data_IF_761473759054
#
_entry.id   IF_761473759054
#
_cell.length_a   1.000
_cell.length_b   1.000
_cell.length_c   1.000
_cell.angle_alpha   90.00
_cell.angle_beta   90.00
_cell.angle_gamma   90.00
#
_symmetry.space_group_name_H-M   'P 1'
#
loop_
_entity.id
_entity.type
_entity.pdbx_description
1 polymer ?
#
# COMPACT_ATOMS: atom_id res chain seq x y z
N UNK A 1 9.38 -22.87 -8.49
CA UNK A 1 8.65 -22.75 -10.08
C UNK A 1 8.14 -21.63 -9.88
N UNK A 2 8.14 -20.32 -10.84
CA UNK A 2 7.52 -19.26 -10.75
C UNK A 2 5.86 -19.74 -11.43
N UNK A 3 5.61 -18.90 -10.23
CA UNK A 3 3.76 -19.33 -10.43
C UNK A 3 3.51 -18.62 -12.14
N UNK A 4 2.14 -19.38 -12.69
CA UNK A 4 1.81 -18.72 -13.56
C UNK A 4 0.31 -18.80 -13.71
N UNK A 5 -0.79 -17.93 -13.76
CA UNK A 5 -1.97 -17.63 -14.02
C UNK A 5 -2.57 -18.77 -15.02
N UNK A 6 -3.44 -19.75 -14.90
CA UNK A 6 -4.25 -20.63 -16.37
C UNK A 6 -4.85 -19.14 -16.59
N UNK A 7 -5.17 -18.29 -16.35
CA UNK A 7 -5.73 -17.01 -17.30
C UNK A 7 -4.57 -16.51 -18.12
N UNK A 8 -3.37 -16.69 -17.79
CA UNK A 8 -2.71 -15.90 -19.02
C UNK A 8 -2.79 -16.78 -20.94
N UNK A 9 -3.61 -17.94 -20.43
CA UNK A 9 -3.75 -18.85 -21.96
C UNK A 9 -5.07 -18.43 -22.39
N UNK A 10 -5.86 -16.77 -21.83
CA UNK A 10 -7.06 -16.32 -22.48
C UNK A 10 -6.62 -15.41 -23.76
N UNK A 11 -7.49 -15.50 -24.58
CA UNK A 11 -6.74 -14.55 -25.61
C UNK A 11 -6.58 -13.11 -25.72
N UNK A 12 -5.50 -12.58 -26.13
CA UNK A 12 -4.91 -11.24 -25.56
C UNK A 12 -3.97 -10.62 -24.39
N UNK A 13 -4.08 -12.09 -23.84
CA UNK A 13 -3.29 -12.15 -22.60
C UNK A 13 -1.55 -11.71 -22.83
N UNK A 14 -1.17 -10.48 -21.95
CA UNK A 14 -0.01 -10.69 -22.39
C UNK A 14 0.87 -10.53 -21.17
N UNK A 15 1.38 -11.36 -20.27
CA UNK A 15 2.14 -11.22 -19.01
C UNK A 15 2.46 -10.17 -18.17
N UNK A 16 2.35 -9.84 -16.88
CA UNK A 16 3.11 -8.77 -16.64
C UNK A 16 5.04 -9.32 -15.96
N UNK A 17 5.07 -8.48 -15.25
CA UNK A 17 6.60 -8.30 -15.41
C UNK A 17 6.64 -7.82 -13.85
N UNK A 18 7.94 -8.10 -12.81
CA UNK A 18 8.34 -7.36 -11.54
C UNK A 18 7.10 -7.83 -10.63
N UNK A 19 6.79 -7.30 -9.56
CA UNK A 19 5.66 -7.60 -8.69
C UNK A 19 4.73 -8.23 -8.95
N UNK A 20 4.12 -8.42 -9.94
CA UNK A 20 2.88 -8.83 -10.66
C UNK A 20 3.19 -9.53 -11.93
N UNK A 21 4.29 -10.65 -11.83
CA UNK A 21 4.59 -11.52 -12.41
C UNK A 21 4.13 -12.77 -12.27
N UNK A 22 3.43 -13.49 -13.29
CA UNK A 22 2.73 -14.88 -13.25
C UNK A 22 1.05 -14.47 -13.35
N UNK A 23 0.94 -12.97 -13.80
CA UNK A 23 -0.80 -12.91 -13.98
C UNK A 23 -0.39 -11.66 -15.44
N UNK A 24 -1.63 -11.80 -15.89
CA UNK A 24 -1.90 -10.78 -17.06
C UNK A 24 -1.48 -9.37 -17.28
N UNK A 25 -0.64 -8.89 -17.31
CA UNK A 25 -0.70 -7.10 -17.50
C UNK A 25 -1.88 -6.50 -18.30
N UNK A 26 -2.13 -7.44 -19.43
CA UNK A 26 -3.24 -6.78 -20.30
C UNK A 26 -4.20 -7.61 -21.31
N UNK A 27 -5.12 -7.65 -21.47
CA UNK A 27 -5.92 -8.59 -22.29
C UNK A 27 -5.84 -7.95 -23.68
N UNK A 28 -4.97 -6.92 -24.07
CA UNK A 28 -5.45 -6.48 -25.93
C UNK A 28 -5.60 -4.56 -25.28
N UNK A 29 -6.43 -4.35 -24.80
CA UNK A 29 -6.86 -3.37 -24.98
C UNK A 29 -6.58 -2.86 -22.99
N UNK A 30 -5.33 -1.96 -22.92
CA UNK A 30 -5.02 -1.67 -21.14
C UNK A 30 -6.37 -0.39 -21.36
N UNK A 31 -6.49 0.23 -22.24
CA UNK A 31 -7.44 2.05 -22.21
C UNK A 31 -8.56 1.04 -21.69
N UNK A 32 -9.17 0.82 -22.55
CA UNK A 32 -10.64 0.16 -22.55
C UNK A 32 -10.71 -0.70 -21.17
N UNK A 33 -9.77 -1.61 -20.94
CA UNK A 33 -9.92 -2.23 -19.41
C UNK A 33 -9.80 -1.32 -17.84
N UNK A 34 -8.62 -0.50 -17.84
CA UNK A 34 -8.77 0.60 -17.12
C UNK A 34 -10.54 1.42 -17.02
N UNK A 35 -10.79 1.59 -18.19
CA UNK A 35 -12.45 2.20 -18.43
C UNK A 35 -13.16 1.50 -17.54
N UNK A 36 -13.52 0.41 -17.91
CA UNK A 36 -14.13 -0.91 -17.27
C UNK A 36 -13.59 -0.91 -15.77
N UNK A 37 -12.82 -0.82 -15.58
CA UNK A 37 -12.23 -1.00 -13.60
C UNK A 37 -12.89 0.30 -12.95
N UNK A 38 -12.68 1.35 -13.61
CA UNK A 38 -13.02 2.90 -12.88
C UNK A 38 -14.51 3.10 -12.92
N UNK A 39 -15.05 2.21 -13.91
CA UNK A 39 -16.60 2.67 -13.78
C UNK A 39 -17.20 1.28 -12.65
N UNK A 40 -16.25 0.46 -11.92
CA UNK A 40 -17.03 -0.24 -10.96
C UNK A 40 -17.60 -1.60 -11.34
N UNK A 41 -17.00 -1.73 -12.69
CA UNK A 41 -17.47 -3.57 -13.12
C UNK A 41 -16.41 -3.88 -14.00
N UNK A 42 -15.87 -4.14 -13.48
CA UNK A 42 -14.56 -5.57 -14.20
C UNK A 42 -14.18 -6.31 -12.63
N UNK A 43 -13.54 -7.17 -13.17
CA UNK A 43 -12.89 -8.69 -12.93
C UNK A 43 -11.14 -8.62 -12.81
N UNK A 44 -10.54 -8.92 -11.63
CA UNK A 44 -8.90 -8.73 -11.95
C UNK A 44 -8.32 -10.17 -11.55
N UNK A 45 -7.37 -10.83 -11.98
CA UNK A 45 -6.39 -11.28 -11.39
C UNK A 45 -5.11 -11.40 -10.75
N UNK A 46 -5.54 -11.56 -9.61
CA UNK A 46 -4.71 -10.97 -8.33
C UNK A 46 -3.61 -12.00 -7.58
N UNK A 47 -4.17 -13.18 -8.50
CA UNK A 47 -3.82 -14.86 -7.86
C UNK A 47 -1.88 -14.76 -7.54
N UNK A 48 -1.24 -13.53 -8.00
CA UNK A 48 0.62 -13.39 -7.80
C UNK A 48 0.43 -12.98 -6.58
N UNK A 49 -0.68 -12.56 -5.43
CA UNK A 49 -0.26 -11.75 -4.23
C UNK A 49 -0.24 -13.17 -2.92
N UNK A 50 0.38 -12.96 -2.54
CA UNK A 50 0.66 -13.97 -1.00
C UNK A 50 -0.01 -14.06 -0.12
N UNK A 51 -1.02 -15.31 0.24
CA UNK A 51 -1.69 -15.20 1.67
C UNK A 51 -1.22 -16.21 2.54
N UNK A 52 -1.26 -15.31 4.19
CA UNK A 52 -0.61 -16.29 5.07
C UNK A 52 -1.78 -15.99 5.84
N UNK A 53 -2.03 -17.85 6.27
CA UNK A 53 -2.91 -17.83 7.20
C UNK A 53 -2.52 -17.84 8.62
N UNK A 54 -3.36 -17.52 9.69
CA UNK A 54 -3.27 -17.92 11.12
C UNK A 54 -3.83 -18.12 11.49
N UNK A 55 -4.50 -19.51 12.22
CA UNK A 55 -5.38 -20.42 12.60
C UNK A 55 -5.14 -20.12 14.50
N UNK A 56 -6.25 -20.77 14.99
CA UNK A 56 -5.87 -20.54 16.68
C UNK A 56 -6.65 -19.65 17.41
N UNK A 57 -7.12 -20.42 18.60
CA UNK A 57 -7.39 -19.17 19.46
C UNK A 57 -6.90 -18.05 19.94
N UNK A 58 -5.76 -17.63 19.92
CA UNK A 58 -4.46 -16.57 20.54
C UNK A 58 -4.46 -16.30 19.19
N UNK A 59 -5.02 -16.12 18.17
CA UNK A 59 -4.51 -15.50 16.91
C UNK A 59 -4.29 -14.02 17.07
N UNK A 60 -5.39 -13.46 17.13
CA UNK A 60 -6.04 -12.12 17.00
C UNK A 60 -5.29 -10.76 18.47
N UNK A 61 -5.21 -11.89 19.56
CA UNK A 61 -4.50 -11.36 20.62
C UNK A 61 -3.00 -11.05 20.53
N UNK A 62 -2.55 -12.42 19.86
CA UNK A 62 -1.19 -12.47 19.94
C UNK A 62 -0.88 -11.49 18.32
N UNK A 63 -1.41 -11.55 17.56
CA UNK A 63 -0.82 -10.36 16.17
C UNK A 63 -1.11 -9.19 16.41
N UNK A 64 -2.19 -8.73 17.39
CA UNK A 64 -2.04 -7.43 17.99
C UNK A 64 -1.29 -7.08 18.98
N UNK A 65 -0.31 -7.84 19.54
CA UNK A 65 0.88 -7.62 20.41
C UNK A 65 1.96 -7.66 19.98
N UNK A 66 1.99 -8.47 18.58
CA UNK A 66 3.13 -8.04 17.71
C UNK A 66 3.58 -7.10 16.08
N UNK A 67 2.23 -6.84 16.04
CA UNK A 67 2.18 -5.79 14.56
C UNK A 67 1.88 -4.44 15.12
N UNK A 68 1.78 -3.55 14.40
CA UNK A 68 1.30 -2.28 14.05
C UNK A 68 -0.32 -1.50 14.54
N UNK A 69 -1.10 -2.88 14.09
CA UNK A 69 -2.65 -2.63 14.13
C UNK A 69 -3.30 -3.43 15.56
N UNK A 70 -4.20 -2.49 15.50
CA UNK A 70 -5.48 -3.03 17.05
C UNK A 70 -6.47 -4.24 16.57
N UNK A 71 -6.06 -5.51 16.74
CA UNK A 71 -6.52 -6.70 16.17
C UNK A 71 -7.55 -7.40 17.11
N UNK A 72 -7.28 -6.97 18.67
CA UNK A 72 -7.85 -7.73 19.79
C UNK A 72 -9.18 -8.07 19.74
N UNK A 73 -9.84 -7.64 19.46
CA UNK A 73 -11.81 -7.02 18.96
C UNK A 73 -11.69 -7.22 17.38
N UNK A 74 -11.11 -7.41 16.75
CA UNK A 74 -11.27 -7.48 15.40
C UNK A 74 -12.47 -8.12 14.99
N UNK A 75 -13.89 -8.25 14.74
CA UNK A 75 -15.10 -8.86 14.37
C UNK A 75 -14.87 -9.98 13.10
N UNK A 76 -15.20 -11.07 12.90
CA UNK A 76 -15.17 -11.67 12.02
C UNK A 76 -15.81 -10.62 10.67
N UNK A 77 -15.49 -11.12 9.61
CA UNK A 77 -15.26 -10.60 8.40
C UNK A 77 -15.07 -8.98 8.21
N UNK A 78 -14.21 -8.64 9.33
CA UNK A 78 -13.89 -6.73 9.23
C UNK A 78 -12.41 -6.84 8.98
N UNK A 79 -12.21 -6.15 7.85
CA UNK A 79 -11.31 -6.20 6.77
C UNK A 79 -10.12 -4.62 7.93
N UNK A 80 -8.74 -5.10 7.96
CA UNK A 80 -8.03 -4.10 8.04
C UNK A 80 -6.60 -4.01 7.29
N UNK A 81 -5.73 -3.63 7.91
CA UNK A 81 -4.42 -3.38 7.45
C UNK A 81 -3.39 -3.45 8.57
N UNK A 82 -2.55 -3.95 8.33
CA UNK A 82 -1.40 -4.39 9.32
C UNK A 82 0.37 -4.07 8.90
N UNK A 83 1.26 -3.35 9.64
CA UNK A 83 2.76 -3.73 9.09
C UNK A 83 3.34 -4.83 10.63
N UNK A 84 4.18 -4.94 10.22
CA UNK A 84 5.47 -5.60 10.70
C UNK A 84 6.66 -4.61 10.54
N UNK A 85 6.74 -3.78 11.74
CA UNK A 85 7.96 -2.99 11.98
C UNK A 85 9.27 -3.70 12.18
N UNK A 86 10.91 -2.97 11.52
CA UNK A 86 11.66 -3.13 12.76
C UNK A 86 11.54 -2.33 13.83
N UNK A 87 13.04 -2.70 14.59
CA UNK A 87 13.25 -1.61 15.74
C UNK A 87 13.09 -0.54 15.88
N UNK A 88 13.73 -0.37 14.20
CA UNK A 88 13.39 1.25 13.86
C UNK A 88 12.54 2.07 13.08
N UNK A 89 11.55 1.15 13.93
CA UNK A 89 9.77 1.92 12.56
C UNK A 89 9.90 1.42 11.41
N UNK A 90 11.02 0.86 11.03
CA UNK A 90 10.59 0.58 9.07
C UNK A 90 9.93 -0.33 8.77
N UNK A 91 9.28 -0.45 7.96
CA UNK A 91 8.34 -1.31 7.34
C UNK A 91 9.28 -2.60 6.95
N UNK A 92 9.03 -3.71 7.61
CA UNK A 92 9.72 -4.98 7.19
C UNK A 92 8.71 -6.00 5.95
N UNK A 93 7.00 -5.77 6.93
CA UNK A 93 6.23 -6.53 6.39
C UNK A 93 4.92 -5.35 6.08
N UNK A 94 3.95 -5.66 5.24
CA UNK A 94 2.55 -5.02 5.23
C UNK A 94 1.73 -6.46 4.47
N UNK A 95 0.91 -6.11 5.30
CA UNK A 95 -0.67 -6.75 4.99
C UNK A 95 -1.77 -6.45 5.18
N UNK A 96 -2.30 -6.74 3.96
CA UNK A 96 -4.18 -6.61 4.37
C UNK A 96 -5.03 -7.84 5.08
N UNK A 97 -5.55 -7.46 5.65
CA UNK A 97 -6.00 -8.08 6.94
C UNK A 97 -7.43 -9.05 7.14
N UNK A 98 -8.04 -9.90 7.29
CA UNK A 98 -9.29 -10.50 7.38
C UNK A 98 -9.50 -11.28 7.91
N UNK A 99 -10.54 -10.84 9.44
CA UNK A 99 -10.61 -13.08 10.00
C UNK A 99 -12.20 -13.11 9.86
N UNK A 100 -12.10 -14.74 9.53
CA UNK A 100 -13.10 -15.60 9.25
C UNK A 100 -14.47 -15.66 10.59
N UNK A 101 -13.80 -15.96 11.81
CA UNK A 101 -14.03 -16.46 13.06
C UNK A 101 -13.04 -17.79 13.40
N UNK A 102 -12.39 -18.20 12.60
CA UNK A 102 -11.64 -19.34 12.13
C UNK A 102 -9.55 -18.80 12.55
N UNK A 103 -9.93 -17.79 11.59
CA UNK A 103 -8.66 -18.08 10.95
C UNK A 103 -8.51 -16.57 10.64
N UNK A 104 -7.06 -15.72 10.76
CA UNK A 104 -6.96 -14.85 9.96
C UNK A 104 -6.05 -14.69 8.79
N UNK A 105 -6.55 -14.25 7.62
CA UNK A 105 -6.11 -13.96 6.40
C UNK A 105 -5.16 -12.82 6.47
N UNK A 106 -4.05 -13.07 5.79
CA UNK A 106 -3.23 -11.69 5.40
C UNK A 106 -2.51 -12.17 4.55
N UNK A 107 -3.38 -11.12 3.28
CA UNK A 107 -2.87 -10.64 2.15
C UNK A 107 -1.84 -9.71 1.83
N UNK A 108 -0.28 -10.12 1.05
CA UNK A 108 0.67 -9.33 1.11
C UNK A 108 1.10 -9.67 -0.29
N UNK A 109 2.48 -9.41 -0.67
CA UNK A 109 3.20 -9.80 -1.82
C UNK A 109 3.34 -10.78 -2.39
N UNK A 110 3.98 -11.55 -3.15
CA UNK A 110 3.89 -13.24 -3.38
C UNK A 110 5.40 -13.42 -2.94
N UNK A 111 6.20 -12.43 -2.87
CA UNK A 111 7.68 -12.33 -2.75
C UNK A 111 8.52 -12.42 -0.94
N UNK A 112 6.95 -11.57 -0.63
CA UNK A 112 6.94 -10.91 0.91
C UNK A 112 6.50 -12.75 1.89
N UNK A 113 5.34 -13.18 1.40
CA UNK A 113 4.60 -14.64 1.93
C UNK A 113 5.47 -15.29 2.65
N UNK A 114 6.38 -16.03 2.36
CA UNK A 114 7.36 -16.99 2.95
C UNK A 114 8.29 -15.90 4.31
N UNK A 115 8.21 -14.88 4.47
CA UNK A 115 9.15 -14.25 5.09
C UNK A 115 8.59 -13.64 5.92
N UNK A 116 7.14 -13.62 5.80
CA UNK A 116 6.17 -12.95 6.57
C UNK A 116 5.66 -14.34 7.47
N UNK A 117 5.68 -15.37 6.72
CA UNK A 117 4.97 -16.64 7.29
C UNK A 117 6.23 -17.06 8.79
N UNK A 118 7.64 -17.52 7.96
CA UNK A 118 8.44 -17.46 9.24
C UNK A 118 8.69 -16.76 10.03
N UNK A 119 8.11 -15.45 9.88
CA UNK A 119 8.81 -14.36 11.02
C UNK A 119 7.63 -14.70 11.77
N UNK A 120 6.37 -14.63 11.25
CA UNK A 120 5.46 -15.03 12.34
C UNK A 120 5.51 -16.58 13.68
N UNK A 121 5.53 -17.31 12.43
CA UNK A 121 6.44 -18.54 13.41
C UNK A 121 6.99 -18.80 14.12
N UNK A 122 8.63 -17.91 13.94
CA UNK A 122 9.38 -17.69 14.86
C UNK A 122 8.97 -16.29 16.21
N UNK A 123 7.74 -16.11 16.10
CA UNK A 123 7.62 -15.13 16.97
C UNK A 123 5.95 -15.65 18.16
N UNK A 124 5.36 -17.28 17.66
CA UNK A 124 4.70 -17.71 18.51
C UNK A 124 4.90 -18.39 19.57
N UNK A 125 6.06 -18.49 20.12
CA UNK A 125 6.42 -19.20 21.55
C UNK A 125 5.51 -20.45 21.22
N UNK A 126 4.91 -20.11 22.75
CA UNK A 126 4.09 -21.30 23.15
C UNK A 126 2.41 -20.97 22.93
N UNK A 127 2.05 -20.19 22.36
CA UNK A 127 0.62 -19.77 21.87
C UNK A 127 -0.15 -20.53 20.96
N UNK A 128 -0.94 -21.20 21.25
CA UNK A 128 -1.81 -21.85 20.48
C UNK A 128 -2.19 -20.88 18.53
N UNK A 129 -1.51 -20.83 18.12
CA UNK A 129 -1.31 -20.47 16.78
C UNK A 129 -0.69 -21.64 15.97
N UNK A 130 -1.59 -21.87 14.68
CA UNK A 130 -0.53 -22.30 13.80
C UNK A 130 -0.87 -21.61 12.45
N UNK A 131 0.43 -21.17 11.78
CA UNK A 131 1.06 -20.10 10.69
C UNK A 131 1.09 -21.19 9.71
N UNK A 132 0.66 -20.92 8.36
CA UNK A 132 0.70 -21.44 6.75
C UNK A 132 0.56 -20.35 6.40
N UNK A 133 1.75 -21.03 5.21
CA UNK A 133 1.80 -20.08 3.75
C UNK A 133 0.85 -20.76 2.79
N UNK A 134 -0.43 -20.25 2.71
CA UNK A 134 -1.21 -20.46 1.59
C UNK A 134 -1.27 -20.09 0.77
N UNK A 135 -0.40 -19.44 0.19
CA UNK A 135 0.05 -18.60 -1.35
C UNK A 135 -0.63 -20.03 -2.14
N UNK A 136 -0.06 -21.38 -2.07
CA UNK A 136 -0.32 -22.23 -3.40
C UNK A 136 -1.23 -22.82 -3.86
N UNK A 137 -2.32 -22.58 -2.23
CA UNK A 137 -3.71 -23.55 -2.18
C UNK A 137 -5.02 -22.63 -2.23
N UNK A 138 -4.23 -20.81 -2.43
CA UNK A 138 -5.41 -19.89 -2.53
C UNK A 138 -5.25 -18.90 -3.52
N UNK A 139 -5.90 -18.25 -4.12
CA UNK A 139 -5.64 -17.32 -4.96
C UNK A 139 -7.12 -16.29 -4.31
N UNK A 140 -6.00 -14.76 -5.23
CA UNK A 140 -6.80 -13.34 -4.72
C UNK A 140 -7.50 -13.10 -6.05
N UNK A 141 -8.73 -12.29 -5.94
CA UNK A 141 -9.36 -12.16 -6.92
C UNK A 141 -9.75 -10.51 -6.98
N UNK A 142 -9.36 -9.57 -7.46
CA UNK A 142 -9.57 -7.81 -7.48
C UNK A 142 -10.98 -7.44 -8.21
N UNK A 143 -11.73 -6.60 -6.86
CA UNK A 143 -13.14 -6.10 -7.01
C UNK A 143 -13.23 -5.02 -6.95
N UNK A 144 -13.44 -3.67 -8.04
CA UNK A 144 -13.94 -2.28 -7.54
C UNK A 144 -14.66 -2.39 -6.74
N UNK A 145 -15.61 -3.03 -5.43
CA UNK A 145 -16.61 -2.86 -4.48
C UNK A 145 -16.63 -2.68 -3.53
N UNK A 146 -17.21 -1.62 -3.27
CA UNK A 146 -17.26 -1.38 -1.59
C UNK A 146 -17.93 -2.02 -0.70
N UNK A 147 -18.80 -2.80 -1.37
CA UNK A 147 -20.05 -3.84 -0.39
C UNK A 147 -18.47 -4.72 0.45
N UNK A 148 -19.19 -4.55 1.82
CA UNK A 148 -18.63 -5.95 2.78
C UNK A 148 -19.05 -6.87 2.19
N UNK A 149 -18.57 -8.46 2.45
CA UNK A 149 -19.12 -9.78 2.15
C UNK A 149 -20.07 -10.00 3.29
N UNK A 150 -21.10 -11.14 2.93
CA UNK A 150 -22.01 -11.69 3.63
C UNK A 150 -21.69 -12.43 4.18
N UNK A 151 -22.78 -13.06 5.20
CA UNK A 151 -22.29 -14.05 5.96
C UNK A 151 -22.80 -15.53 4.87
N UNK A 152 -21.85 -16.07 4.58
CA UNK A 152 -21.88 -17.15 3.67
C UNK A 152 -21.20 -17.18 1.74
N UNK A 153 -20.43 -15.62 1.87
CA UNK A 153 -19.74 -15.46 0.90
C UNK A 153 -18.32 -16.00 1.00
N UNK A 154 -17.52 -16.20 0.04
CA UNK A 154 -16.00 -16.31 0.40
C UNK A 154 -15.59 -15.37 1.45
N UNK A 155 -13.92 -15.52 2.03
CA UNK A 155 -13.38 -14.51 2.67
C UNK A 155 -13.22 -12.95 1.72
N UNK A 156 -12.98 -12.09 1.95
CA UNK A 156 -12.84 -11.09 1.33
C UNK A 156 -12.37 -9.87 2.41
N UNK A 157 -11.08 -9.48 2.06
CA UNK A 157 -10.73 -8.56 2.14
C UNK A 157 -11.04 -7.07 1.54
N UNK A 158 -11.26 -5.55 2.34
CA UNK A 158 -11.61 -4.54 1.76
C UNK A 158 -10.84 -3.60 2.45
N UNK A 159 -10.38 -3.12 1.14
CA UNK A 159 -9.39 -1.83 1.42
C UNK A 159 -9.66 -0.54 1.78
N UNK A 160 -9.51 -0.12 3.03
CA UNK A 160 -9.79 0.84 3.71
C UNK A 160 -9.92 2.03 3.14
N UNK A 161 -8.29 2.05 2.25
CA UNK A 161 -7.90 3.40 1.83
C UNK A 161 -9.00 4.11 0.91
N UNK A 162 -8.73 5.72 0.66
CA UNK A 162 -8.05 6.62 2.07
C UNK A 162 -8.62 6.72 3.52
N UNK A 163 -9.48 6.18 4.34
CA UNK A 163 -10.32 6.28 5.47
C UNK A 163 -9.23 6.09 6.28
N UNK A 164 -9.70 6.50 7.42
CA UNK A 164 -8.81 6.44 8.87
C UNK A 164 -9.36 5.49 9.85
N UNK A 165 -8.70 4.43 9.67
CA UNK A 165 -9.47 3.15 10.19
C UNK A 165 -9.00 3.82 11.93
N UNK A 166 -10.10 3.16 12.76
CA UNK A 166 -9.91 3.57 14.00
C UNK A 166 -8.27 3.21 14.70
N UNK A 167 -7.60 4.38 15.09
CA UNK A 167 -6.68 4.64 15.81
C UNK A 167 -5.80 5.12 15.11
N UNK A 168 -6.01 4.89 13.81
CA UNK A 168 -4.94 5.94 12.45
C UNK A 168 -5.39 7.40 13.03
N UNK A 169 -3.90 7.83 11.79
CA UNK A 169 -3.74 9.30 11.85
C UNK A 169 -3.23 9.44 9.80
N UNK A 170 -3.74 10.98 9.69
CA UNK A 170 -3.49 10.91 8.16
C UNK A 170 -2.75 12.03 8.38
N UNK A 171 -1.79 12.23 7.50
CA UNK A 171 -0.75 13.60 6.94
C UNK A 171 -1.10 13.66 5.64
N UNK A 172 -2.00 13.43 4.81
CA UNK A 172 -2.95 13.68 3.45
C UNK A 172 -3.58 14.56 3.71
N UNK A 173 -4.52 14.86 2.80
CA UNK A 173 -6.22 15.65 3.06
C UNK A 173 -7.14 14.57 3.49
N UNK A 174 -8.43 15.30 3.61
CA UNK A 174 -9.36 14.20 3.99
C UNK A 174 -10.01 13.58 3.10
N UNK A 175 -10.21 12.49 3.56
CA UNK A 175 -11.12 11.29 2.85
C UNK A 175 -11.71 11.82 1.76
N UNK A 176 -13.11 12.74 2.20
CA UNK A 176 -13.52 13.28 0.79
C UNK A 176 -12.87 14.10 -0.29
N UNK A 177 -11.61 14.39 0.13
CA UNK A 177 -10.67 15.25 -0.67
C UNK A 177 -9.72 14.79 -1.42
N UNK A 178 -9.66 13.04 -0.97
CA UNK A 178 -8.39 12.32 -1.70
C UNK A 178 -9.09 11.48 -2.82
N UNK A 179 -7.80 11.29 -3.76
CA UNK A 179 -8.38 10.91 -4.99
C UNK A 179 -8.69 9.60 -4.93
N UNK A 180 -8.06 8.89 -3.98
CA UNK A 180 -8.31 7.30 -3.70
C UNK A 180 -9.93 7.02 -2.70
N UNK A 181 -10.46 8.37 -2.71
CA UNK A 181 -11.98 7.49 -1.93
C UNK A 181 -12.74 7.44 -3.83
N UNK A 182 -12.57 7.79 -4.57
CA UNK A 182 -13.70 7.12 -5.64
C UNK A 182 -12.94 5.72 -6.19
N UNK A 183 -11.67 4.93 -5.34
CA UNK A 183 -11.25 3.92 -6.03
C UNK A 183 -11.94 2.69 -4.75
N UNK A 184 -12.93 2.43 -4.60
CA UNK A 184 -13.37 1.11 -3.52
C UNK A 184 -12.33 -0.36 -4.61
N UNK A 185 -11.79 -0.64 -3.43
CA UNK A 185 -11.58 -1.88 -4.17
C UNK A 185 -11.62 -3.28 -2.80
N UNK A 186 -11.93 -4.53 -2.78
CA UNK A 186 -11.94 -5.56 -2.87
C UNK A 186 -10.73 -6.41 -3.39
N UNK A 187 -10.32 -7.61 -2.39
CA UNK A 187 -9.77 -8.97 -2.46
C UNK A 187 -10.78 -10.39 -1.93
N UNK A 188 -11.24 -10.77 -3.07
CA UNK A 188 -11.86 -11.79 -2.43
C UNK A 188 -11.03 -13.41 -2.24
N UNK A 189 -11.24 -13.77 -1.38
CA UNK A 189 -9.88 -15.07 -1.65
C UNK A 189 -10.55 -16.46 -2.06
N UNK A 190 -10.00 -17.07 -2.71
CA UNK A 190 -10.79 -18.55 -3.08
C UNK A 190 -10.20 -19.68 -3.42
N UNK A 191 -10.17 -20.38 -3.21
CA UNK A 191 -9.68 -21.72 -3.72
C UNK A 191 -8.45 -21.80 -5.18
N UNK A 192 -7.30 -21.63 -5.03
CA UNK A 192 -6.80 -21.54 -6.17
C UNK A 192 -7.18 -22.75 -7.50
N UNK A 193 -7.54 -23.88 -7.02
CA UNK A 193 -8.24 -24.53 -8.22
C UNK A 193 -9.74 -24.04 -8.85
N UNK A 194 -10.52 -23.13 -8.02
CA UNK A 194 -11.72 -22.25 -8.33
C UNK A 194 -11.45 -21.34 -9.19
N UNK A 195 -10.01 -20.55 -9.42
CA UNK A 195 -9.66 -19.18 -9.97
C UNK A 195 -10.70 -19.45 -11.29
N UNK A 196 -10.57 -20.44 -11.95
CA UNK A 196 -10.98 -20.00 -13.20
C UNK A 196 -12.55 -20.07 -13.87
N UNK A 197 -13.14 -20.49 -12.71
CA UNK A 197 -14.49 -21.14 -12.66
C UNK A 197 -15.06 -19.21 -11.99
N UNK A 198 -14.66 -19.44 -11.02
CA UNK A 198 -14.73 -17.69 -9.87
C UNK A 198 -14.59 -16.45 -10.97
N UNK A 199 -13.67 -16.29 -11.76
CA UNK A 199 -13.67 -15.74 -12.77
C UNK A 199 -14.57 -15.90 -14.06
N UNK A 200 -14.95 -17.18 -14.40
CA UNK A 200 -15.71 -16.88 -15.23
C UNK A 200 -17.33 -16.87 -14.95
N UNK A 201 -17.86 -17.02 -13.78
CA UNK A 201 -18.87 -16.37 -13.45
C UNK A 201 -19.10 -15.11 -13.17
N UNK A 202 -17.92 -13.98 -12.84
CA UNK A 202 -18.05 -12.55 -13.02
C UNK A 202 -18.55 -12.33 -14.05
N UNK A 203 -17.63 -13.19 -15.33
CA UNK A 203 -17.78 -12.74 -17.24
C UNK A 203 -18.98 -12.96 -17.36
N UNK A 204 -20.08 -14.22 -17.00
CA UNK A 204 -21.34 -14.15 -16.89
C UNK A 204 -22.18 -12.75 -16.30
N UNK A 205 -21.60 -12.62 -15.38
CA UNK A 205 -22.08 -11.55 -14.85
C UNK A 205 -22.30 -10.20 -15.23
N UNK A 206 -21.45 -10.14 -16.45
CA UNK A 206 -21.40 -8.78 -17.51
C UNK A 206 -19.61 -8.00 -17.06
N UNK A 207 -18.59 -8.51 -16.43
CA UNK A 207 -17.59 -7.89 -15.48
C UNK A 207 -16.77 -8.51 -16.47
N UNK A 208 -16.09 -7.39 -17.46
CA UNK A 208 -14.65 -7.92 -18.10
C UNK A 208 -13.45 -8.49 -17.26
N UNK A 209 -13.03 -9.08 -17.49
CA UNK A 209 -11.47 -9.70 -17.18
C UNK A 209 -10.51 -8.89 -17.59
N UNK A 210 -10.02 -7.86 -16.47
CA UNK A 210 -8.64 -6.79 -17.11
C UNK A 210 -7.31 -7.33 -16.39
N UNK A 211 -6.42 -7.01 -16.98
CA UNK A 211 -5.14 -7.00 -16.46
C UNK A 211 -4.67 -6.38 -15.19
N UNK A 212 -3.76 -6.77 -14.73
CA UNK A 212 -2.71 -5.59 -13.72
C UNK A 212 -2.52 -4.35 -14.10
N UNK A 213 -1.84 -3.96 -15.38
CA UNK A 213 -1.80 -2.29 -15.87
C UNK A 213 -3.17 -1.76 -15.18
N UNK A 214 -4.38 -2.11 -15.59
CA UNK A 214 -5.49 -1.37 -14.85
C UNK A 214 -5.45 -0.85 -13.48
N UNK A 215 -4.85 -1.98 -12.97
CA UNK A 215 -4.91 -1.87 -11.72
C UNK A 215 -3.68 -1.02 -11.14
N UNK A 216 -2.63 -1.20 -11.33
CA UNK A 216 -1.96 -0.05 -11.01
C UNK A 216 -1.91 0.98 -11.59
N UNK A 217 -2.59 1.79 -12.69
CA UNK A 217 -2.91 3.02 -13.34
C UNK A 217 -3.62 3.52 -12.02
N UNK A 218 -4.72 2.93 -11.44
CA UNK A 218 -6.00 3.55 -10.91
C UNK A 218 -5.51 3.36 -9.15
N UNK A 219 -4.68 2.60 -8.99
CA UNK A 219 -3.52 2.30 -7.68
C UNK A 219 -2.61 4.17 -7.61
N UNK A 220 -1.77 3.95 -8.45
CA UNK A 220 -1.15 5.33 -8.73
C UNK A 220 -2.23 6.50 -8.36
N UNK A 221 -2.88 6.50 -9.45
CA UNK A 221 -4.42 7.86 -9.28
C UNK A 221 -4.68 7.96 -8.08
N UNK A 222 -4.74 6.51 -7.15
CA UNK A 222 -5.22 7.01 -5.89
C UNK A 222 -4.27 7.41 -4.77
N UNK A 223 -3.39 7.86 -4.72
CA UNK A 223 -1.97 7.45 -4.14
C UNK A 223 -1.57 6.31 -3.24
N UNK A 224 -2.32 5.21 -3.29
CA UNK A 224 -2.37 3.89 -2.74
C UNK A 224 -0.84 3.20 -2.78
N UNK A 225 -0.25 3.52 -1.79
CA UNK A 225 1.43 3.10 -1.35
C UNK A 225 1.19 1.57 -1.05
N UNK A 226 2.19 0.36 -2.30
CA UNK A 226 2.29 -0.72 -2.15
C UNK A 226 4.02 -1.08 -1.47
N UNK A 227 3.96 -2.27 -1.03
CA UNK A 227 5.21 -2.73 0.00
C UNK A 227 6.42 -3.10 -1.18
N UNK A 228 5.62 -3.93 -2.45
CA UNK A 228 6.57 -4.01 -3.42
C UNK A 228 6.79 -2.74 -4.03
N UNK A 229 6.77 -1.69 -4.33
CA UNK A 229 6.82 -0.12 -5.12
C UNK A 229 7.73 1.04 -4.02
N UNK A 230 6.79 1.46 -2.91
CA UNK A 230 6.99 2.56 -2.13
C UNK A 230 7.56 2.37 -0.88
N UNK A 231 8.01 1.04 -0.49
CA UNK A 231 9.13 0.95 0.56
C UNK A 231 10.21 0.53 0.52
N UNK A 232 11.15 0.88 0.77
CA UNK A 232 12.64 0.29 1.14
C UNK A 232 13.17 0.23 2.49
N UNK A 233 14.31 -0.29 2.51
CA UNK A 233 14.95 -0.74 3.95
C UNK A 233 14.55 0.27 4.72
N UNK A 234 14.65 1.56 5.00
CA UNK A 234 14.20 2.56 5.42
C UNK A 234 12.97 3.24 5.29
N UNK A 235 12.11 2.76 5.17
CA UNK A 235 10.56 3.47 4.96
C UNK A 235 10.16 3.36 6.15
N UNK A 236 9.82 4.74 6.79
CA UNK A 236 8.61 4.70 7.85
C UNK A 236 7.24 4.96 7.51
N UNK A 237 6.35 4.64 7.92
CA UNK A 237 4.69 4.37 7.46
C UNK A 237 4.36 6.21 7.23
N UNK A 238 4.71 6.91 8.60
CA UNK A 238 4.38 8.26 8.20
C UNK A 238 4.92 8.83 6.58
N UNK A 239 6.01 8.26 6.00
CA UNK A 239 6.66 9.07 4.65
C UNK A 239 5.61 8.54 3.64
N UNK A 240 4.46 7.78 3.69
CA UNK A 240 3.60 7.30 2.28
C UNK A 240 1.82 7.69 2.94
N UNK A 241 1.99 8.10 4.37
CA UNK A 241 0.52 8.20 4.91
C UNK A 241 0.00 7.18 5.10
N UNK A 242 0.75 6.06 5.57
CA UNK A 242 0.18 4.82 5.72
C UNK A 242 -0.40 4.34 7.01
N UNK A 243 0.09 5.24 7.72
CA UNK A 243 -0.67 5.49 9.54
C UNK A 243 -2.10 5.73 9.26
N UNK A 244 -2.94 5.83 8.16
CA UNK A 244 -4.61 5.82 8.16
C UNK A 244 -4.79 4.59 8.26
N UNK A 245 -4.44 3.93 7.79
CA UNK A 245 -5.21 1.95 7.89
C UNK A 245 -4.38 1.26 8.54
N UNK A 246 -3.20 0.84 8.69
CA UNK A 246 -2.49 -0.06 8.93
C UNK A 246 -1.65 0.27 10.20
N UNK A 247 -1.77 1.38 10.41
CA UNK A 247 -1.06 1.79 11.94
C UNK A 247 -2.26 2.18 13.46
N UNK A 248 -2.57 1.35 14.57
CA UNK A 248 -3.24 2.01 15.15
C UNK A 248 -2.35 2.92 16.61
N UNK A 249 -2.37 4.47 16.77
CA UNK A 249 -1.14 5.25 17.35
C UNK A 249 -1.40 4.76 18.80
N UNK A 250 -2.62 4.84 19.42
CA UNK A 250 -3.03 4.40 20.73
C UNK A 250 -3.25 3.27 21.41
N UNK A 251 -2.57 1.97 20.78
CA UNK A 251 -2.72 0.79 21.18
C UNK A 251 -1.18 0.71 21.94
N UNK A 252 -1.58 -0.78 22.49
CA UNK A 252 -0.33 -1.20 23.51
C UNK A 252 1.63 -1.42 23.02
N UNK A 253 2.15 -2.20 23.20
CA UNK A 253 3.58 -2.07 23.36
C UNK A 253 3.50 -2.94 21.60
N UNK A 254 4.28 -2.12 20.53
CA UNK A 254 4.75 -3.62 19.50
C UNK A 254 6.06 -3.14 19.28
N UNK A 255 6.41 -3.83 18.45
CA UNK A 255 7.92 -3.66 17.70
C UNK A 255 8.09 -2.20 16.98
N UNK A 256 8.94 -1.45 16.87
CA UNK A 256 9.08 -0.07 16.30
C UNK A 256 8.11 1.05 17.06
N UNK A 257 7.21 0.75 17.39
CA UNK A 257 6.26 1.70 17.99
C UNK A 257 6.86 3.13 18.63
N UNK A 258 8.27 3.14 19.55
CA UNK A 258 8.56 4.34 20.24
C UNK A 258 9.16 5.27 18.47
N UNK A 259 9.57 5.09 17.32
CA UNK A 259 9.61 5.73 16.58
C UNK A 259 8.73 5.96 16.17
N UNK A 260 7.96 5.48 16.23
CA UNK A 260 6.37 5.93 14.98
C UNK A 260 5.69 6.63 15.88
N UNK A 261 5.87 6.50 17.16
CA UNK A 261 5.00 7.52 18.34
C UNK A 261 6.08 9.09 18.18
N UNK A 262 7.43 8.93 18.31
CA UNK A 262 8.60 10.26 18.07
C UNK A 262 8.13 10.67 17.14
N UNK A 263 8.26 10.15 16.01
CA UNK A 263 8.41 10.93 14.97
C UNK A 263 6.50 11.76 14.39
N UNK A 264 5.90 10.40 15.14
CA UNK A 264 4.10 11.91 15.10
C UNK A 264 3.95 12.84 16.21
N UNK A 265 4.68 12.38 17.44
CA UNK A 265 4.51 13.44 18.64
C UNK A 265 5.39 14.50 18.48
N UNK A 266 6.78 14.31 18.38
CA UNK A 266 7.56 15.29 17.46
C UNK A 266 8.75 15.62 16.57
N UNK A 267 7.90 14.80 15.84
CA UNK A 267 9.77 14.46 14.56
C UNK A 267 9.01 15.22 13.27
N UNK A 268 9.51 15.02 12.22
CA UNK A 268 8.70 14.90 10.89
C UNK A 268 9.16 13.81 10.02
N UNK A 269 8.43 13.19 8.99
CA UNK A 269 9.66 12.31 8.63
C UNK A 269 10.32 12.78 7.52
N UNK A 270 11.50 11.62 7.32
CA UNK A 270 12.57 12.36 6.26
C UNK A 270 12.46 13.00 4.80
N UNK A 271 11.83 11.79 4.47
CA UNK A 271 10.85 11.79 2.91
C UNK A 271 9.25 11.80 3.07
N UNK A 272 9.00 12.33 1.99
CA UNK A 272 7.37 12.13 1.52
C UNK A 272 7.08 11.76 0.41
N UNK A 273 5.91 10.96 0.29
CA UNK A 273 5.14 10.34 -0.83
C UNK A 273 4.49 11.50 -1.69
N UNK A 274 4.99 11.75 -2.86
CA UNK A 274 4.44 12.57 -4.05
C UNK A 274 3.57 12.15 -5.03
N UNK A 275 2.48 12.30 -5.87
CA UNK A 275 1.98 12.27 -7.02
C UNK A 275 2.81 12.54 -8.03
N UNK A 276 3.56 12.41 -9.32
CA UNK A 276 4.23 12.91 -10.22
C UNK A 276 3.25 12.82 -11.53
N UNK A 277 2.68 14.36 -12.45
CA UNK A 277 2.73 14.39 -13.43
C UNK A 277 3.73 14.37 -14.39
N UNK A 278 3.60 13.37 -14.98
CA UNK A 278 5.30 13.41 -16.09
C UNK A 278 4.48 14.02 -17.88
N UNK A 279 5.96 14.91 -18.30
CA UNK A 279 5.39 14.97 -19.56
C UNK A 279 5.51 13.75 -20.62
N UNK A 280 3.90 13.55 -21.45
CA UNK A 280 4.03 12.49 -22.31
C UNK A 280 4.34 12.71 -23.25
N UNK A 281 5.31 14.25 -23.40
CA UNK A 281 5.28 14.50 -25.34
C UNK A 281 6.19 13.71 -25.97
N UNK A 282 6.93 12.68 -24.99
CA UNK A 282 8.45 11.65 -25.41
C UNK A 282 7.27 10.62 -25.79
N UNK A 283 6.11 10.56 -25.25
CA UNK A 283 5.64 8.90 -25.87
C UNK A 283 5.96 7.84 -25.11
N UNK A 284 7.25 8.17 -24.33
CA UNK A 284 8.17 7.33 -23.72
C UNK A 284 7.43 7.12 -21.89
N UNK A 285 7.89 6.25 -20.99
CA UNK A 285 7.96 6.42 -19.43
C UNK A 285 9.11 5.84 -18.96
N UNK A 286 9.48 6.94 -18.15
CA UNK A 286 10.73 6.45 -17.35
C UNK A 286 10.74 4.94 -16.73
N UNK A 287 11.80 4.01 -16.47
CA UNK A 287 11.32 3.16 -15.53
C UNK A 287 11.36 3.25 -13.89
N UNK A 288 10.43 2.28 -13.62
CA UNK A 288 10.65 2.24 -12.08
C UNK A 288 12.08 2.48 -11.08
N UNK A 289 12.58 3.35 -9.87
CA UNK A 289 13.76 3.90 -9.59
C UNK A 289 14.41 4.40 -9.96
N UNK A 290 14.01 5.26 -11.29
CA UNK A 290 14.49 6.63 -12.21
C UNK A 290 14.71 7.70 -10.70
N UNK A 291 15.72 8.54 -11.10
CA UNK A 291 16.20 9.25 -9.92
C UNK A 291 15.13 10.42 -10.74
N UNK A 292 14.43 11.49 -9.46
CA UNK A 292 14.02 12.66 -9.29
C UNK A 292 14.93 13.81 -9.14
N UNK A 293 15.16 14.88 -9.86
CA UNK A 293 15.63 15.36 -9.82
C UNK A 293 15.26 16.78 -9.42
N UNK A 294 16.50 18.21 -9.07
CA UNK A 294 15.57 19.51 -9.79
C UNK A 294 16.27 19.80 -10.48
N UNK A 295 15.53 21.00 -11.43
CA UNK A 295 15.69 21.12 -12.49
C UNK A 295 17.77 22.03 -12.66
N UNK A 296 18.80 21.58 -13.28
CA UNK A 296 19.44 21.81 -13.03
C UNK A 296 19.84 23.28 -13.86
N UNK A 297 20.40 24.46 -12.83
CA UNK A 297 20.80 25.63 -13.21
C UNK A 297 22.02 25.62 -13.84
N UNK A 298 21.75 25.75 -15.43
CA UNK A 298 23.10 26.25 -16.32
C UNK A 298 23.37 25.22 -16.77
N UNK A 299 22.54 23.86 -17.19
CA UNK A 299 22.86 22.67 -18.04
C UNK A 299 23.61 21.24 -17.94
N UNK A 300 24.04 21.20 -16.66
CA UNK A 300 24.44 20.45 -15.68
C UNK A 300 23.18 19.16 -15.63
N UNK A 301 23.43 17.92 -14.88
CA UNK A 301 22.74 17.27 -14.01
C UNK A 301 22.14 17.74 -12.74
N UNK A 302 20.66 18.10 -12.72
CA UNK A 302 20.06 18.36 -11.64
C UNK A 302 21.00 17.60 -10.32
N UNK A 303 20.58 18.05 -9.37
CA UNK A 303 20.17 17.46 -7.64
C UNK A 303 19.28 16.30 -7.49
N UNK A 304 19.23 15.31 -7.67
CA UNK A 304 18.75 14.09 -6.87
C UNK A 304 18.15 13.93 -5.52
N UNK A 305 16.75 14.40 -5.88
CA UNK A 305 16.03 14.55 -4.47
C UNK A 305 14.79 13.43 -4.13
N UNK A 306 14.85 12.41 -5.24
CA UNK A 306 13.75 11.08 -4.73
C UNK A 306 14.12 10.13 -5.61
N UNK A 307 13.07 9.21 -5.78
CA UNK A 307 13.41 8.07 -6.60
C UNK A 307 11.50 7.85 -6.96
N UNK A 308 11.89 7.79 -8.25
CA UNK A 308 10.19 7.39 -8.73
C UNK A 308 9.86 5.82 -8.44
N UNK A 309 8.76 5.75 -7.68
CA UNK A 309 8.51 3.99 -7.20
C UNK A 309 7.50 3.60 -8.31
N UNK A 310 6.92 3.96 -8.29
CA UNK A 310 5.13 3.10 -9.48
C UNK A 310 5.17 4.93 -10.71
N UNK A 311 4.94 4.09 -11.82
CA UNK A 311 4.79 4.61 -13.11
C UNK A 311 3.84 3.89 -13.68
N UNK A 312 2.74 4.60 -14.49
CA UNK A 312 1.41 4.04 -15.31
C UNK A 312 1.06 5.40 -15.92
N UNK A 313 0.49 4.59 -17.56
CA UNK A 313 -0.10 5.52 -18.19
C UNK A 313 -1.91 5.13 -17.97
N UNK A 314 -2.07 6.48 -17.75
CA UNK A 314 -3.57 6.12 -16.77
C UNK A 314 -4.38 6.58 -18.03
N UNK A 315 -5.81 6.47 -18.35
CA UNK A 315 -6.97 6.63 -19.27
C UNK A 315 -7.16 7.85 -19.45
N UNK A 316 -6.87 8.86 -18.33
CA UNK A 316 -7.26 10.14 -18.45
C UNK A 316 -6.45 11.48 -18.29
N UNK A 317 -5.54 11.34 -17.40
CA UNK A 317 -4.23 11.37 -16.89
C UNK A 317 -3.08 11.41 -17.65
N UNK A 318 -3.27 10.55 -18.60
CA UNK A 318 -1.81 10.36 -19.52
C UNK A 318 -0.53 9.63 -18.87
N UNK A 319 1.00 9.66 -18.70
CA UNK A 319 1.81 9.76 -18.09
C UNK A 319 1.71 10.47 -16.19
N UNK A 320 1.31 9.11 -15.39
CA UNK A 320 1.66 9.12 -13.75
C UNK A 320 2.43 8.96 -12.96
N UNK A 321 2.70 9.16 -12.16
CA UNK A 321 3.98 8.26 -11.01
C UNK A 321 3.93 8.35 -9.52
N UNK A 322 3.99 7.29 -8.94
CA UNK A 322 4.28 7.75 -7.20
C UNK A 322 5.94 8.27 -7.37
N UNK A 323 6.32 8.83 -6.34
CA UNK A 323 7.79 9.02 -6.03
C UNK A 323 7.90 9.70 -4.60
N UNK A 324 9.00 8.91 -3.83
CA UNK A 324 9.62 9.66 -2.57
C UNK A 324 10.42 10.21 -2.36
N UNK A 325 10.67 11.49 -2.12
CA UNK A 325 11.00 12.59 -2.01
C UNK A 325 11.56 12.94 -0.95
N UNK A 326 12.66 13.78 -0.70
CA UNK A 326 13.85 14.27 0.42
C UNK A 326 12.10 15.10 1.06
N UNK A 327 11.98 15.53 2.13
CA UNK A 327 10.97 16.20 2.73
C UNK A 327 10.82 18.22 2.28
N UNK A 328 12.41 18.35 2.37
CA UNK A 328 12.74 20.01 2.76
C UNK A 328 12.42 20.12 0.99
N UNK A 329 12.57 19.18 -0.19
CA UNK A 329 11.80 19.59 -1.50
C UNK A 329 10.92 20.78 -1.63
N UNK A 330 10.96 22.11 -2.40
CA UNK A 330 9.84 22.92 -2.26
C UNK A 330 8.62 22.09 -3.19
N UNK A 331 7.39 22.55 -2.57
CA UNK A 331 5.92 21.37 -3.46
C UNK A 331 5.48 22.14 -4.37
N UNK A 332 5.98 23.75 -4.76
CA UNK A 332 5.64 24.14 -6.30
C UNK A 332 7.44 23.91 -7.17
N UNK A 333 7.88 23.53 -6.89
CA UNK A 333 9.31 23.54 -7.56
C UNK A 333 8.88 22.27 -8.66
N UNK A 334 8.81 22.32 -10.07
CA UNK A 334 8.80 21.39 -11.35
C UNK A 334 10.45 20.56 -11.01
N UNK A 335 10.34 18.99 -11.17
CA UNK A 335 11.19 18.48 -11.13
C UNK A 335 11.40 17.61 -12.62
N UNK A 336 12.74 16.89 -12.72
CA UNK A 336 12.93 15.88 -13.51
C UNK A 336 13.26 14.33 -13.68
N UNK A 337 12.61 13.63 -14.06
CA UNK A 337 12.52 12.34 -13.65
C UNK A 337 14.00 11.91 -15.02
N UNK A 338 14.89 11.31 -14.31
CA UNK A 338 16.31 10.51 -14.91
C UNK A 338 16.26 9.31 -15.19
N UNK A 339 16.48 8.51 -15.81
CA UNK A 339 16.44 7.15 -15.99
C UNK A 339 16.61 7.13 -17.83
N UNK A 340 16.85 5.77 -18.00
CA UNK A 340 17.27 4.92 -19.26
C UNK A 340 15.78 4.29 -19.33
N UNK A 341 15.66 4.30 -20.95
CA UNK A 341 14.50 3.59 -21.86
C UNK A 341 15.65 2.87 -23.27
N UNK A 342 15.24 1.39 -23.00
CA UNK A 342 16.03 0.44 -23.49
C UNK A 342 17.46 1.09 -23.66
N UNK A 343 18.25 1.47 -22.63
CA UNK A 343 19.82 1.81 -22.79
C UNK A 343 20.04 3.55 -23.54
N UNK A 344 19.06 3.74 -23.70
CA UNK A 344 19.12 5.04 -23.83
C UNK A 344 18.76 6.64 -22.80
N UNK A 345 19.36 7.04 -22.50
CA UNK A 345 19.00 8.30 -21.49
C UNK A 345 17.66 8.63 -21.85
N UNK A 346 16.88 9.26 -20.95
CA UNK A 346 15.50 9.92 -20.75
C UNK A 346 15.39 10.50 -19.53
N UNK A 347 15.16 12.05 -19.92
CA UNK A 347 14.74 12.78 -19.16
C UNK A 347 13.32 13.36 -19.51
N UNK A 348 12.22 13.58 -18.05
CA UNK A 348 10.78 13.59 -18.28
C UNK A 348 10.76 14.61 -17.49
N UNK A 349 10.14 15.67 -17.42
CA UNK A 349 9.70 17.04 -16.81
C UNK A 349 8.62 16.56 -15.75
N UNK A 350 8.14 16.91 -14.51
CA UNK A 350 7.12 16.26 -13.80
C UNK A 350 6.39 17.31 -12.95
N UNK A 351 5.37 17.77 -12.95
CA UNK A 351 4.66 18.24 -11.82
C UNK A 351 4.22 17.52 -10.35
N UNK A 352 4.67 18.23 -9.30
CA UNK A 352 4.11 17.40 -8.33
C UNK A 352 3.00 17.86 -7.78
N UNK A 353 2.08 16.89 -7.60
CA UNK A 353 0.32 16.48 -6.35
C UNK A 353 1.07 16.11 -5.17
N UNK A 354 0.54 16.68 -4.18
CA UNK A 354 1.04 16.70 -2.94
C UNK A 354 0.26 15.85 -1.90
N UNK A 355 1.12 14.29 -1.91
CA UNK A 355 0.21 13.08 -0.42
C UNK A 355 0.57 13.87 0.37
N UNK A 356 1.96 13.55 0.96
CA UNK A 356 1.93 13.97 2.44
C UNK A 356 2.39 15.63 1.63
N UNK A 357 2.64 16.22 3.11
CA UNK A 357 3.01 17.62 2.95
C UNK A 357 4.53 17.41 3.33
N UNK A 358 5.39 19.02 2.91
CA UNK A 358 6.35 19.12 3.06
C UNK A 358 6.44 19.45 4.59
N UNK A 359 5.59 20.07 5.52
CA UNK A 359 5.81 20.38 6.84
C UNK A 359 6.04 18.87 7.48
N UNK A 360 5.06 17.66 7.38
CA UNK A 360 5.86 16.13 7.66
C UNK A 360 4.93 16.20 9.16
N UNK A 361 3.79 17.01 9.11
CA UNK A 361 2.69 17.63 10.39
C UNK A 361 2.03 16.50 10.02
N UNK A 362 0.98 15.29 11.27
CA UNK A 362 0.04 14.53 11.13
C UNK A 362 -1.12 15.79 11.74
N UNK A 363 -2.41 15.70 11.26
CA UNK A 363 -3.25 16.41 10.88
C UNK A 363 -3.98 16.22 12.58
N UNK A 364 -3.61 14.95 13.83
CA UNK A 364 -3.75 15.21 15.09
C UNK A 364 -2.96 15.31 16.04
N UNK A 365 -1.83 15.66 15.07
CA UNK A 365 -0.49 15.92 15.91
C UNK A 365 -0.93 16.59 17.53
N UNK A 366 -0.48 16.30 18.70
CA UNK A 366 -0.09 16.94 20.43
C UNK A 366 0.11 18.47 19.75
N UNK A 367 -0.34 19.24 19.99
CA UNK A 367 -0.38 20.60 20.43
C UNK A 367 1.50 20.33 21.55
N UNK A 368 2.50 21.23 21.02
CA UNK A 368 3.42 21.16 21.84
C UNK A 368 3.04 21.73 22.90
N UNK A 369 3.10 21.36 24.17
CA UNK A 369 3.00 22.63 25.22
C UNK A 369 4.26 22.93 25.15
N UNK A 370 4.40 24.12 25.13
CA UNK A 370 5.86 25.11 24.68
C UNK A 370 6.36 24.86 26.32
N UNK A 371 7.63 25.16 26.40
CA UNK A 371 8.65 24.58 27.63
C UNK A 371 7.88 24.72 28.92
N UNK A 372 7.89 24.20 29.91
CA UNK A 372 7.13 24.16 31.17
C UNK A 372 8.13 25.37 31.92
N UNK A 373 7.42 26.29 31.79
CA UNK A 373 7.60 27.20 32.40
C UNK A 373 7.95 27.07 34.20
N UNK A 374 9.76 26.97 34.33
CA UNK A 374 10.16 26.53 35.79
C UNK A 374 9.78 28.04 36.82
N UNK A 375 8.41 27.09 37.46
CA UNK A 375 7.62 28.63 38.22
C UNK A 375 6.70 28.11 39.03
N UNK A 376 6.93 27.02 39.95
CA UNK A 376 5.88 27.63 41.88
C UNK A 376 6.28 26.56 41.79
N UNK A 377 7.78 26.92 42.77
CA UNK A 377 7.81 26.13 44.36
C UNK A 377 6.28 26.56 45.29
N UNK A 378 5.77 25.65 45.25
CA UNK A 378 4.71 26.42 46.13
C UNK A 378 5.11 26.02 47.74
N UNK A 379 4.98 26.74 48.62
CA UNK A 379 5.73 27.09 50.05
C UNK A 379 5.45 25.79 50.55
N UNK A 380 7.25 25.54 51.45
CA UNK A 380 7.47 24.07 52.31
C UNK A 380 6.48 24.76 53.43
N UNK A 381 5.07 23.88 53.43
CA UNK A 381 4.39 23.67 54.89
C UNK A 381 5.42 23.04 55.73
N UNK A 382 6.19 23.54 56.85
CA UNK A 382 6.71 23.16 58.25
C UNK A 382 5.18 22.61 58.61
N UNK A 383 5.19 21.59 59.27
CA UNK A 383 5.50 20.59 60.51
C UNK A 383 5.22 19.15 60.73
#
# INVERSE_FOLDING_TARGET
MDYESPLLSRRGAVAAAGPDAGVAWHYGDPTAEQRALSRGGAVVDQSHLGIVRVAGPDRLSWLHSITSQYLDDLAPRRSTELFVLSPQGHVEHAAGVVDDGEATWLVTERASAPALAAWLDRMKFMLRVEITDATDEWAAIGEPVAAEGAEGEPVTWHDAWPNVTGGGTRYGPAESEHPGAARPWRLVLVPRADLESEVAAREAAGWPLVGTWATEALRVEAWRPRLAREVDNRTIPHELDWLRTAVHINKGCYRGQETVARVHNLGRPPRRLVMLHLDGSQHLLPEEGAEVRLPAAGGGAGKVVGTLTSVARHHELGPIGLAVLKRNVPEDTELVVAGEVSGQPLEVTAAQEIVVPGDGMSVDRPESHGPLTPGLRGPASLI
#
